data_IF_513459159620
#
_entry.id   IF_513459159620
#
_cell.length_a   1.000
_cell.length_b   1.000
_cell.length_c   1.000
_cell.angle_alpha   90.00
_cell.angle_beta   90.00
_cell.angle_gamma   90.00
#
_symmetry.space_group_name_H-M   'P 1'
#
loop_
_entity.id
_entity.type
_entity.pdbx_description
1 polymer ?
#
# COMPACT_ATOMS: atom_id res chain seq x y z
N UNK A 1 -0.34 -26.41 -11.05
CA UNK A 1 0.30 -26.46 -9.81
C UNK A 1 0.43 -24.99 -10.11
N UNK A 2 0.85 -25.04 -10.37
CA UNK A 2 0.84 -24.19 -9.73
C UNK A 2 1.54 -23.55 -9.38
N UNK A 3 0.60 -23.04 -8.31
CA UNK A 3 1.44 -22.58 -7.56
C UNK A 3 2.49 -22.34 -6.85
N UNK A 4 3.12 -23.67 -7.04
CA UNK A 4 4.52 -24.00 -7.13
C UNK A 4 5.24 -22.72 -7.26
N UNK A 5 6.35 -22.25 -6.68
CA UNK A 5 7.27 -21.25 -7.27
C UNK A 5 6.58 -19.87 -8.00
N UNK A 6 5.02 -19.65 -7.81
CA UNK A 6 4.60 -18.75 -8.37
C UNK A 6 4.22 -17.57 -6.73
N UNK A 7 4.96 -16.13 -6.59
CA UNK A 7 4.60 -15.15 -5.95
C UNK A 7 3.42 -14.78 -6.17
N UNK A 8 3.13 -14.49 -4.50
CA UNK A 8 1.46 -13.85 -4.48
C UNK A 8 2.21 -12.43 -4.77
N UNK A 9 0.81 -12.11 -5.59
CA UNK A 9 0.76 -10.70 -6.25
C UNK A 9 1.07 -9.38 -5.11
N UNK A 10 0.48 -9.80 -3.71
CA UNK A 10 0.53 -8.78 -2.46
C UNK A 10 0.61 -9.72 -1.59
N UNK A 11 1.25 -9.71 -0.43
CA UNK A 11 1.37 -9.70 1.11
C UNK A 11 0.96 -8.53 1.82
N UNK A 12 0.37 -8.88 2.88
CA UNK A 12 0.33 -8.03 4.23
C UNK A 12 0.88 -8.72 5.54
N UNK A 13 1.58 -7.62 5.94
CA UNK A 13 2.18 -7.74 7.61
C UNK A 13 1.79 -6.55 8.24
N UNK A 14 1.90 -6.79 9.77
CA UNK A 14 1.60 -5.80 10.64
C UNK A 14 2.95 -6.04 11.61
N UNK A 15 3.23 -4.49 11.89
CA UNK A 15 4.03 -4.09 12.86
C UNK A 15 3.12 -4.16 14.42
N UNK A 16 2.90 -5.80 15.34
CA UNK A 16 2.12 -4.98 16.47
C UNK A 16 2.56 -3.85 17.15
N UNK A 17 3.86 -3.46 17.42
CA UNK A 17 4.61 -2.39 18.60
C UNK A 17 4.29 -0.77 17.96
N UNK A 18 4.40 -0.86 16.82
CA UNK A 18 4.09 0.56 15.69
C UNK A 18 2.74 0.74 15.67
N UNK A 19 1.94 -0.26 15.39
CA UNK A 19 0.80 -0.56 14.55
C UNK A 19 0.23 -0.08 13.21
N UNK A 20 1.61 -0.50 12.15
CA UNK A 20 1.61 -0.01 11.68
C UNK A 20 0.87 -1.52 10.32
N UNK A 21 0.25 -1.12 9.55
CA UNK A 21 -0.10 -1.92 8.15
C UNK A 21 0.59 -1.87 7.43
N UNK A 22 1.67 -3.05 6.53
CA UNK A 22 2.36 -2.95 5.59
C UNK A 22 1.54 -3.75 4.42
N UNK A 23 1.34 -3.01 3.25
CA UNK A 23 0.52 -3.64 2.57
C UNK A 23 1.69 -4.28 0.96
N UNK A 24 1.87 -4.74 0.56
CA UNK A 24 3.45 -5.11 -0.41
C UNK A 24 2.34 -5.45 -1.52
N UNK A 25 2.93 -4.91 -3.06
CA UNK A 25 2.48 -5.27 -4.59
C UNK A 25 3.83 -6.04 -4.53
N UNK A 26 4.00 -6.94 -5.83
CA UNK A 26 4.84 -7.38 -6.18
C UNK A 26 4.79 -8.37 -7.77
N UNK A 27 5.64 -8.21 -8.42
CA UNK A 27 5.27 -8.76 -10.05
C UNK A 27 4.22 -7.83 -10.89
N UNK A 28 3.73 -7.98 -11.44
CA UNK A 28 3.66 -7.44 -12.47
C UNK A 28 1.99 -7.29 -11.98
N UNK A 29 1.55 -5.84 -11.79
CA UNK A 29 0.36 -5.04 -11.35
C UNK A 29 -0.72 -4.77 -12.45
N UNK A 30 -2.14 -5.84 -12.57
CA UNK A 30 -2.89 -4.59 -13.47
C UNK A 30 -3.73 -4.59 -12.38
N UNK A 31 -5.18 -4.05 -12.83
CA UNK A 31 -6.35 -2.87 -12.55
C UNK A 31 -7.19 -4.23 -11.70
N UNK A 32 -7.19 -5.41 -12.17
CA UNK A 32 -7.69 -6.24 -11.47
C UNK A 32 -6.80 -6.73 -9.85
N UNK A 33 -5.48 -7.01 -10.10
CA UNK A 33 -4.38 -7.45 -8.77
C UNK A 33 -4.59 -6.06 -7.97
N UNK A 34 -4.92 -4.76 -8.49
CA UNK A 34 -4.90 -3.63 -7.71
C UNK A 34 -6.13 -3.61 -6.77
N UNK A 35 -7.39 -3.68 -7.48
CA UNK A 35 -8.59 -3.88 -7.04
C UNK A 35 -8.70 -5.11 -5.75
N UNK A 36 -8.28 -6.10 -6.08
CA UNK A 36 -8.20 -7.10 -4.96
C UNK A 36 -7.31 -6.79 -4.20
N UNK A 37 -6.03 -6.00 -4.10
CA UNK A 37 -5.16 -5.47 -3.27
C UNK A 37 -6.17 -4.50 -2.30
N UNK A 38 -6.89 -3.49 -2.52
CA UNK A 38 -7.45 -2.78 -1.80
C UNK A 38 -8.10 -3.68 -1.12
N UNK A 39 -9.08 -4.56 -1.84
CA UNK A 39 -10.20 -5.22 -0.85
C UNK A 39 -9.91 -5.64 0.57
N UNK A 40 -8.38 -6.77 0.33
CA UNK A 40 -8.06 -7.67 0.93
C UNK A 40 -7.39 -6.67 2.47
N UNK A 41 -6.47 -5.54 1.36
CA UNK A 41 -6.16 -4.75 2.38
C UNK A 41 -7.11 -3.87 3.60
N UNK A 42 -8.11 -3.99 3.23
CA UNK A 42 -9.17 -3.17 3.99
C UNK A 42 -9.69 -4.49 4.74
N UNK A 43 -9.93 -5.39 4.21
CA UNK A 43 -10.28 -6.52 5.58
C UNK A 43 -9.38 -6.98 6.82
N UNK A 44 -7.70 -6.71 6.46
CA UNK A 44 -6.68 -6.80 7.01
C UNK A 44 -6.86 -5.58 8.54
N UNK A 45 -7.03 -4.53 7.95
CA UNK A 45 -7.01 -3.30 8.48
C UNK A 45 -8.30 -3.08 9.22
N UNK A 46 -9.28 -3.95 9.34
CA UNK A 46 -9.94 -3.77 9.99
C UNK A 46 -10.06 -4.52 10.96
N UNK A 47 -9.46 -5.87 10.91
CA UNK A 47 -9.00 -7.19 12.21
C UNK A 47 -7.50 -6.29 12.77
N UNK A 48 -6.69 -5.06 12.08
CA UNK A 48 -5.49 -4.77 12.92
C UNK A 48 -5.75 -3.53 13.70
N UNK A 49 -6.77 -3.01 13.14
CA UNK A 49 -6.72 -1.62 13.42
C UNK A 49 -5.43 -0.94 13.80
N UNK A 50 -5.00 -0.64 12.09
CA UNK A 50 -4.14 0.19 12.54
C UNK A 50 -3.99 1.51 12.78
N UNK A 51 -2.68 2.22 13.38
CA UNK A 51 -2.28 3.59 13.21
C UNK A 51 -1.66 4.16 12.37
N UNK A 52 -1.65 3.74 11.07
CA UNK A 52 -0.41 4.20 9.86
C UNK A 52 -0.30 2.71 9.11
N UNK A 53 -0.04 3.11 8.14
CA UNK A 53 -0.61 2.19 6.64
C UNK A 53 0.72 2.51 5.22
N UNK A 54 1.01 1.50 5.36
CA UNK A 54 2.26 1.60 4.18
C UNK A 54 1.98 0.68 2.89
N UNK A 55 2.43 1.35 1.97
CA UNK A 55 1.78 0.66 0.22
C UNK A 55 3.36 0.05 0.00
N UNK A 56 4.18 -0.78 -0.39
CA UNK A 56 5.21 -1.04 -0.77
C UNK A 56 5.18 -1.21 -2.54
N UNK A 57 6.19 -0.37 -3.08
CA UNK A 57 5.80 -1.15 -4.74
C UNK A 57 7.27 -1.50 -4.52
N UNK A 58 8.49 -1.35 -3.85
CA UNK A 58 9.55 -1.56 -4.19
C UNK A 58 9.89 -3.18 -5.22
N UNK A 59 8.83 -4.08 -4.84
CA UNK A 59 8.89 -5.39 -5.54
C UNK A 59 8.45 -5.45 -6.91
N UNK A 60 7.63 -4.32 -7.25
CA UNK A 60 6.70 -4.10 -8.52
C UNK A 60 7.48 -4.18 -9.73
N UNK A 61 7.11 -5.43 -10.63
CA UNK A 61 8.43 -4.78 -11.88
C UNK A 61 7.50 -4.57 -13.09
N UNK A 62 6.47 -4.31 -13.04
CA UNK A 62 5.17 -3.82 -14.01
C UNK A 62 3.89 -3.20 -13.82
N UNK A 63 3.20 -1.94 -14.28
CA UNK A 63 2.50 -1.65 -13.21
C UNK A 63 1.70 -1.18 -14.38
N UNK A 64 0.47 -2.44 -15.20
CA UNK A 64 0.02 -1.87 -15.96
C UNK A 64 -1.62 -1.40 -15.25
N UNK A 65 -1.69 -0.48 -14.91
CA UNK A 65 -3.09 -0.26 -14.63
C UNK A 65 -3.87 0.91 -14.89
N UNK A 66 -4.97 0.93 -15.45
CA UNK A 66 -4.99 2.28 -16.34
C UNK A 66 -5.60 3.09 -15.44
N UNK A 67 -5.47 4.44 -16.21
CA UNK A 67 -5.81 5.32 -15.58
C UNK A 67 -7.24 5.48 -15.12
N UNK A 68 -8.32 5.16 -15.52
CA UNK A 68 -9.57 4.92 -15.08
C UNK A 68 -9.46 4.63 -13.77
N UNK A 69 -8.88 2.98 -13.60
CA UNK A 69 -8.67 2.49 -12.65
C UNK A 69 -8.07 3.55 -11.12
N UNK A 70 -6.88 3.90 -11.62
CA UNK A 70 -6.43 4.49 -10.60
C UNK A 70 -7.30 5.45 -10.13
N UNK A 71 -8.19 6.78 -10.91
CA UNK A 71 -8.62 7.56 -10.62
C UNK A 71 -10.07 7.01 -9.87
N UNK A 72 -10.41 5.66 -10.37
CA UNK A 72 -11.72 5.32 -9.00
C UNK A 72 -10.91 4.34 -7.70
N UNK A 73 -10.37 4.23 -8.20
CA UNK A 73 -9.72 3.85 -6.68
C UNK A 73 -9.26 5.11 -5.91
N UNK A 74 -8.77 6.04 -6.20
CA UNK A 74 -8.67 7.35 -5.53
C UNK A 74 -10.08 8.36 -4.95
N UNK A 75 -10.71 7.65 -5.44
CA UNK A 75 -11.89 8.09 -5.16
C UNK A 75 -12.65 7.23 -4.02
N UNK A 76 -12.44 6.05 -4.24
CA UNK A 76 -12.67 5.19 -3.09
C UNK A 76 -12.85 4.98 -1.97
N UNK A 77 -13.60 4.80 -0.86
CA UNK A 77 -12.56 4.53 0.53
C UNK A 77 -11.58 4.08 0.25
N UNK A 78 -10.57 4.77 1.30
CA UNK A 78 -9.28 3.96 1.77
C UNK A 78 -9.25 3.33 2.99
N UNK A 79 -8.22 2.42 2.64
CA UNK A 79 -8.13 1.00 3.63
C UNK A 79 -7.86 1.22 4.97
N UNK A 80 -7.59 2.02 5.35
CA UNK A 80 -7.68 2.84 6.47
C UNK A 80 -8.56 3.65 7.00
N UNK A 81 -9.34 3.42 7.46
CA UNK A 81 -11.08 4.67 7.30
C UNK A 81 -10.80 5.91 8.15
N UNK A 82 -9.55 5.93 8.80
CA UNK A 82 -9.69 6.91 9.77
C UNK A 82 -8.89 8.04 8.85
N UNK A 83 -9.45 9.36 8.45
CA UNK A 83 -8.37 10.35 7.53
C UNK A 83 -7.62 10.88 8.23
N UNK A 84 -7.20 10.54 9.42
CA UNK A 84 -6.33 11.54 10.68
C UNK A 84 -4.80 10.24 11.06
N UNK A 85 -4.91 9.05 9.92
CA UNK A 85 -4.03 8.08 10.21
C UNK A 85 -2.83 8.48 8.94
N UNK A 86 -1.65 8.65 8.97
CA UNK A 86 -0.39 8.49 8.37
C UNK A 86 -1.13 7.18 7.02
N UNK A 87 -0.56 7.68 5.83
CA UNK A 87 -0.47 6.88 5.10
C UNK A 87 0.96 6.96 4.33
N UNK A 88 1.54 6.33 3.76
CA UNK A 88 2.93 6.45 3.25
C UNK A 88 2.89 5.14 1.66
N UNK A 89 3.20 5.38 0.95
CA UNK A 89 3.37 4.87 -0.27
C UNK A 89 4.86 5.11 -0.44
N UNK A 90 5.54 3.76 -0.83
CA UNK A 90 7.18 3.91 -1.24
C UNK A 90 6.85 3.33 -2.91
N UNK A 91 7.71 4.45 -3.63
CA UNK A 91 7.28 4.40 -5.28
C UNK A 91 9.10 4.70 -5.40
N UNK A 92 9.80 3.60 -5.58
CA UNK A 92 11.15 3.39 -5.78
C UNK A 92 11.72 4.50 -7.25
N UNK A 93 10.73 4.19 -8.62
CA UNK A 93 10.58 4.64 -9.45
C UNK A 93 10.12 5.62 -9.97
N UNK A 94 11.11 6.45 -11.24
CA UNK A 94 10.67 8.08 -11.64
C UNK A 94 9.16 7.46 -11.80
N UNK A 95 8.90 6.57 -12.91
CA UNK A 95 6.92 6.05 -13.05
C UNK A 95 6.40 6.14 -11.98
N UNK A 96 6.45 5.27 -11.02
CA UNK A 96 5.53 4.80 -10.01
C UNK A 96 5.87 5.92 -9.32
N UNK A 97 6.72 6.30 -9.03
CA UNK A 97 6.57 7.75 -7.92
C UNK A 97 5.70 9.14 -8.55
N UNK A 98 5.84 8.91 -10.22
CA UNK A 98 5.04 9.81 -10.44
C UNK A 98 3.38 9.36 -10.37
N UNK A 99 3.32 8.59 -10.40
CA UNK A 99 1.69 7.65 -10.47
C UNK A 99 1.18 7.88 -9.65
N UNK A 100 2.11 7.46 -8.04
CA UNK A 100 1.32 7.57 -6.68
C UNK A 100 1.28 9.08 -6.50
N UNK A 101 1.55 10.26 -7.11
CA UNK A 101 1.85 11.48 -6.76
C UNK A 101 0.56 12.38 -7.24
N UNK A 102 -0.05 11.39 -8.30
CA UNK A 102 -0.69 11.80 -9.21
C UNK A 102 -1.92 11.33 -8.66
N UNK A 103 -2.09 10.03 -7.82
CA UNK A 103 -3.15 8.84 -6.98
C UNK A 103 -3.39 10.22 -5.87
N UNK A 104 -2.03 9.95 -5.06
CA UNK A 104 -2.42 11.06 -4.03
C UNK A 104 -3.09 12.02 -4.18
N UNK A 105 -3.16 13.24 -5.09
CA UNK A 105 -3.51 14.44 -5.38
C UNK A 105 -4.75 14.27 -5.77
N UNK A 106 -5.20 13.38 -6.62
CA UNK A 106 -6.30 13.08 -7.26
C UNK A 106 -7.86 13.02 -5.56
N UNK A 107 -7.00 11.44 -4.97
CA UNK A 107 -7.81 11.14 -3.51
C UNK A 107 -6.86 12.29 -2.59
N UNK A 108 -7.21 13.16 -2.31
CA UNK A 108 -6.14 14.23 -1.58
C UNK A 108 -7.12 14.69 -0.34
N UNK A 109 -8.96 14.55 -0.82
CA UNK A 109 -9.80 14.77 0.04
C UNK A 109 -9.84 13.55 1.04
N UNK A 110 -9.91 12.29 0.50
CA UNK A 110 -10.09 11.11 1.20
C UNK A 110 -8.83 10.73 1.68
N UNK A 111 -7.70 11.44 1.24
CA UNK A 111 -6.48 10.27 2.28
C UNK A 111 -5.73 11.50 2.05
N UNK A 112 -6.12 12.55 3.12
CA UNK A 112 -5.14 13.60 3.32
C UNK A 112 -3.81 13.76 3.86
N UNK A 113 -3.56 12.49 4.34
CA UNK A 113 -1.78 12.51 5.24
C UNK A 113 -1.71 11.25 4.51
N UNK A 114 -1.63 11.53 2.91
CA UNK A 114 -0.59 10.05 2.23
C UNK A 114 0.50 11.12 1.54
N UNK A 115 1.71 10.11 1.85
CA UNK A 115 3.01 11.10 1.48
C UNK A 115 3.26 10.00 0.31
N UNK A 116 4.01 10.54 -0.67
CA UNK A 116 4.66 9.06 -1.77
C UNK A 116 5.96 9.74 -1.51
N UNK A 117 6.71 8.63 -1.47
CA UNK A 117 8.57 8.23 -1.11
C UNK A 117 8.99 7.25 -1.61
N UNK A 118 10.69 7.37 -1.70
CA UNK A 118 11.28 6.50 -2.43
C UNK A 118 11.77 5.77 -2.11
N UNK A 119 11.95 5.61 -0.29
CA UNK A 119 12.74 4.55 0.25
C UNK A 119 11.82 4.51 1.48
N UNK A 120 12.38 2.64 2.25
CA UNK A 120 11.92 2.53 3.17
C UNK A 120 12.33 3.41 4.88
N UNK A 121 13.31 3.86 4.13
CA UNK A 121 14.45 4.42 5.03
C UNK A 121 13.33 6.40 5.45
N UNK A 122 12.77 6.39 4.60
CA UNK A 122 11.90 7.99 4.62
C UNK A 122 10.46 7.46 4.83
N UNK A 123 10.31 6.29 4.70
CA UNK A 123 9.01 6.40 5.22
C UNK A 123 8.64 5.92 6.59
N UNK A 124 9.90 5.74 7.44
CA UNK A 124 10.28 4.84 8.86
C UNK A 124 10.73 6.65 9.63
N UNK A 125 11.43 7.51 8.90
CA UNK A 125 11.48 8.91 9.34
C UNK A 125 10.16 9.51 9.59
N UNK A 126 9.28 9.41 8.55
CA UNK A 126 8.43 10.24 8.50
C UNK A 126 7.29 10.14 9.79
N UNK A 127 7.24 8.03 9.56
CA UNK A 127 6.33 7.62 10.92
C UNK A 127 7.42 7.96 12.34
N UNK A 128 8.66 8.42 12.63
CA UNK A 128 9.44 8.17 13.88
C UNK A 128 9.14 7.23 14.05
N UNK A 129 9.62 6.07 13.70
CA UNK A 129 9.96 4.82 13.55
C UNK A 129 11.25 3.99 13.25
N UNK A 130 11.53 3.25 14.15
CA UNK A 130 12.67 2.69 14.55
C UNK A 130 12.92 1.25 14.32
N UNK A 131 13.38 0.29 13.27
CA UNK A 131 13.71 -1.11 13.67
C UNK A 131 11.97 -1.95 13.59
N UNK A 132 11.11 -1.61 12.78
CA UNK A 132 9.72 -1.88 12.59
C UNK A 132 10.27 -3.29 12.57
N UNK A 133 9.06 -3.98 12.92
CA UNK A 133 8.99 -5.49 13.55
C UNK A 133 8.05 -5.93 13.01
N UNK A 134 7.82 -6.77 11.35
CA UNK A 134 6.55 -7.09 10.76
C UNK A 134 6.21 -8.60 11.01
N UNK A 135 5.16 -8.79 11.39
CA UNK A 135 4.61 -10.27 11.20
C UNK A 135 3.83 -10.66 10.09
N UNK A 136 3.80 -11.25 9.03
CA UNK A 136 3.49 -12.03 7.91
C UNK A 136 1.33 -12.22 8.27
N UNK A 137 0.84 -11.12 7.81
CA UNK A 137 -0.80 -11.39 7.68
C UNK A 137 -1.28 -12.71 7.12
N UNK A 138 -2.26 -13.91 7.18
CA UNK A 138 -2.60 -14.52 6.40
C UNK A 138 -3.61 -14.23 5.53
N UNK A 139 -3.81 -14.41 4.67
CA UNK A 139 -4.88 -14.05 3.74
C UNK A 139 -5.89 -15.47 3.97
N UNK A 140 -7.48 -14.99 4.08
CA UNK A 140 -8.10 -16.03 4.07
C UNK A 140 -9.40 -15.79 2.77
#
# INVERSE_FOLDING_TARGET
>A
MTALGQAMPYTFDFDLTNGILRCRLSGRVTDGVLQEFFQVGSQHARRTHPTAGVVDLSEVTSFDVSAETIRQIAKSAPVLADPGLQRIVIAPTPHLFGMMRMFATQGEEIRPNLHVVRTEKEAWAILVVQDPQFKLLETQ
#
